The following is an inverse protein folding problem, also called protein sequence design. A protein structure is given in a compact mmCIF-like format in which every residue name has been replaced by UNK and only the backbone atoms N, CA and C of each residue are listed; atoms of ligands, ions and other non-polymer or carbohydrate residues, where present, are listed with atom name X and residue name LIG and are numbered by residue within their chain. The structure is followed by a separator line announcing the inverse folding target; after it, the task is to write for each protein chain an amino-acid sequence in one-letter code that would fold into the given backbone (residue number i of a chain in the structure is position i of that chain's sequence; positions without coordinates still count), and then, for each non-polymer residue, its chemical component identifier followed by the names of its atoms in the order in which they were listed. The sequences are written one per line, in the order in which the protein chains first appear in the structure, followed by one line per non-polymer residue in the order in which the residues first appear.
data_IF_572007665608
#
_entry.id   IF_572007665608
#
_cell.length_a   1.000
_cell.length_b   1.000
_cell.length_c   1.000
_cell.angle_alpha   90.00
_cell.angle_beta   90.00
_cell.angle_gamma   90.00
#
_symmetry.space_group_name_H-M   'P 1'
#
loop_
_entity.id
_entity.type
_entity.pdbx_description
1 polymer ?
#
# COMPACT_ATOMS: atom_id res chain seq x y z
N UNK A 1 4.37 -2.01 21.68
CA UNK A 1 4.50 -2.34 20.20
C UNK A 1 5.31 -3.06 19.69
N UNK A 2 5.16 -4.22 18.80
CA UNK A 2 5.66 -5.58 18.30
C UNK A 2 6.50 -4.22 17.73
N UNK A 3 7.81 -5.24 17.00
CA UNK A 3 8.70 -5.09 16.15
C UNK A 3 8.79 -4.27 14.64
N UNK A 4 7.45 -5.11 14.12
CA UNK A 4 6.93 -5.01 12.62
C UNK A 4 5.49 -4.30 12.47
N UNK A 5 5.40 -2.61 12.14
CA UNK A 5 3.79 -2.58 12.15
C UNK A 5 3.30 -2.85 10.25
N UNK A 6 2.79 -3.09 10.32
CA UNK A 6 1.82 -3.36 9.09
C UNK A 6 0.55 -2.21 8.94
N UNK A 7 0.59 -1.69 8.30
CA UNK A 7 -0.14 -0.54 8.00
C UNK A 7 -1.15 -0.65 6.68
N UNK A 8 -1.96 -1.39 6.66
CA UNK A 8 -2.99 -1.76 5.92
C UNK A 8 -4.25 -0.60 5.35
N UNK A 9 -4.25 -0.20 3.91
CA UNK A 9 -4.94 1.17 3.55
C UNK A 9 -6.38 0.92 3.27
N UNK A 10 -6.97 -0.66 3.38
CA UNK A 10 -8.38 -0.51 3.42
C UNK A 10 -8.64 -1.96 4.38
N UNK A 11 -9.50 -2.69 5.09
CA UNK A 11 -9.95 -3.03 5.81
C UNK A 11 -10.08 -5.03 4.99
N UNK A 12 -10.28 -5.06 4.16
CA UNK A 12 -9.83 -6.39 3.30
C UNK A 12 -8.94 -6.45 3.26
N UNK A 13 -7.55 -5.53 3.12
CA UNK A 13 -6.35 -6.08 3.54
C UNK A 13 -5.54 -6.04 4.71
N UNK A 14 -6.02 -5.59 5.66
CA UNK A 14 -6.74 -6.00 7.17
C UNK A 14 -6.56 -7.03 7.48
N UNK A 15 -7.81 -7.99 7.50
CA UNK A 15 -8.30 -9.32 7.15
C UNK A 15 -7.50 -9.93 6.16
N UNK A 16 -6.65 -9.78 5.71
CA UNK A 16 -5.22 -10.49 4.99
C UNK A 16 -4.11 -10.99 5.60
N UNK A 17 -3.72 -9.56 5.72
CA UNK A 17 -2.48 -9.38 6.84
C UNK A 17 -2.79 -10.09 8.29
N UNK A 18 -3.85 -10.01 8.72
CA UNK A 18 -4.01 -10.39 9.93
C UNK A 18 -3.88 -12.33 9.93
N UNK A 19 -4.65 -12.77 8.83
CA UNK A 19 -4.41 -14.15 7.84
C UNK A 19 -3.26 -14.63 7.67
N UNK A 20 -2.26 -13.99 6.99
CA UNK A 20 -1.07 -14.09 7.16
C UNK A 20 -0.13 -14.36 8.14
N UNK A 21 -0.05 -13.12 8.80
CA UNK A 21 0.40 -13.35 10.30
C UNK A 21 -0.18 -14.13 11.07
N UNK A 22 -0.80 -14.78 10.65
CA UNK A 22 -1.40 -15.60 12.32
C UNK A 22 -0.34 -16.11 12.79
N UNK A 23 0.33 -16.16 13.89
CA UNK A 23 1.14 -16.96 14.41
C UNK A 23 2.36 -16.00 14.71
N UNK A 24 2.75 -15.13 13.93
CA UNK A 24 3.66 -14.02 13.80
C UNK A 24 3.38 -13.57 15.14
N UNK A 25 4.32 -13.13 16.48
CA UNK A 25 4.97 -13.03 17.56
C UNK A 25 4.87 -11.50 17.42
N UNK A 26 5.65 -11.07 16.19
CA UNK A 26 6.34 -9.79 15.96
C UNK A 26 5.64 -8.84 14.99
N UNK A 27 4.93 -9.05 14.53
CA UNK A 27 3.97 -8.23 13.19
C UNK A 27 2.58 -7.34 13.92
N UNK A 28 2.35 -6.29 14.28
CA UNK A 28 0.89 -5.89 14.64
C UNK A 28 0.53 -5.22 13.29
N UNK A 29 -0.90 -5.50 13.06
CA UNK A 29 -1.22 -5.10 11.70
C UNK A 29 -2.44 -4.04 12.25
N UNK A 30 -2.46 -2.89 11.58
CA UNK A 30 -3.31 -1.53 12.29
C UNK A 30 -3.77 -1.04 10.89
N UNK A 31 -5.20 -0.53 10.31
CA UNK A 31 -5.95 0.17 9.51
C UNK A 31 -4.85 1.71 9.25
N UNK A 32 -4.44 1.96 8.02
CA UNK A 32 -4.02 3.41 8.10
C UNK A 32 -3.86 3.86 6.74
N UNK A 33 -4.63 5.16 5.88
CA UNK A 33 -4.75 5.52 5.01
C UNK A 33 -3.84 6.98 4.85
N UNK A 34 -2.88 7.00 3.78
CA UNK A 34 -2.33 8.42 3.75
C UNK A 34 -1.57 9.00 5.17
N UNK A 35 -2.50 10.07 5.23
CA UNK A 35 -1.83 11.00 6.54
C UNK A 35 -2.34 10.29 7.83
N UNK A 36 -3.78 9.30 7.96
CA UNK A 36 -3.30 8.73 9.14
C UNK A 36 -2.60 7.63 9.31
N UNK A 37 -2.18 6.73 7.84
CA UNK A 37 -1.09 6.01 8.44
C UNK A 37 0.47 6.65 8.65
N UNK A 38 0.69 8.07 8.49
CA UNK A 38 2.25 9.02 8.77
C UNK A 38 1.73 9.31 9.85
N UNK A 39 1.26 9.54 10.61
CA UNK A 39 0.39 9.71 11.81
C UNK A 39 0.68 8.21 13.45
N UNK A 40 0.39 7.36 12.58
CA UNK A 40 0.42 6.37 13.21
C UNK A 40 1.67 5.40 13.17
N UNK A 41 2.67 6.01 12.21
CA UNK A 41 3.76 5.53 11.79
C UNK A 41 4.45 6.12 12.63
N UNK A 42 4.52 7.77 13.04
CA UNK A 42 5.27 8.55 14.02
C UNK A 42 4.78 7.69 15.58
N UNK A 43 3.90 7.57 15.60
CA UNK A 43 3.68 7.34 17.21
C UNK A 43 4.58 5.92 17.17
N UNK A 44 4.51 4.90 16.39
CA UNK A 44 4.88 3.69 16.46
C UNK A 44 6.49 3.54 16.37
N UNK A 45 7.05 4.87 15.62
CA UNK A 45 8.55 5.03 15.64
C UNK A 45 9.13 5.78 17.36
N UNK A 46 8.22 6.52 17.60
CA UNK A 46 8.52 6.80 19.07
C UNK A 46 8.09 5.56 20.47
N UNK A 47 7.24 4.82 20.03
CA UNK A 47 7.27 3.35 20.45
C UNK A 47 8.38 2.44 19.86
N UNK A 48 9.56 2.60 19.39
CA UNK A 48 10.36 1.77 18.87
C UNK A 48 9.90 0.48 17.91
N UNK A 49 9.31 0.81 16.78
CA UNK A 49 8.94 0.03 16.09
C UNK A 49 10.29 -0.16 14.82
N UNK A 50 10.66 -1.27 14.37
CA UNK A 50 11.89 -1.45 13.91
C UNK A 50 11.91 -1.74 12.34
N UNK A 51 10.42 -1.85 12.31
CA UNK A 51 10.19 -1.79 10.51
C UNK A 51 8.75 -1.86 9.79
N UNK A 52 8.07 -0.27 9.46
CA UNK A 52 7.05 -0.44 9.03
C UNK A 52 6.66 -1.31 7.15
N UNK A 53 5.21 -1.70 7.35
CA UNK A 53 5.05 -2.49 6.28
C UNK A 53 3.81 -2.04 5.85
N UNK A 54 3.87 -1.07 4.34
CA UNK A 54 2.29 -0.91 3.93
C UNK A 54 2.61 -0.95 1.92
N UNK A 55 1.75 -0.13 1.65
CA UNK A 55 0.69 -0.33 0.39
C UNK A 55 1.07 0.84 -0.84
N UNK A 56 1.54 1.37 -1.39
CA UNK A 56 0.79 1.99 -2.96
C UNK A 56 0.86 3.74 -2.08
N UNK A 57 0.34 4.52 -2.26
CA UNK A 57 0.17 6.20 -1.38
C UNK A 57 0.66 6.04 -0.48
N UNK A 58 -0.25 5.27 0.15
CA UNK A 58 -0.22 5.00 2.04
C UNK A 58 1.58 4.57 2.29
N UNK A 59 2.48 3.76 1.26
CA UNK A 59 3.48 3.47 1.73
C UNK A 59 4.51 5.16 1.15
N UNK A 60 4.17 5.19 0.17
CA UNK A 60 4.62 6.65 -0.16
C UNK A 60 4.52 7.87 0.56
N UNK A 61 3.63 8.22 0.88
CA UNK A 61 3.41 8.77 2.14
C UNK A 61 3.92 8.94 3.61
N UNK A 62 4.38 7.50 4.04
CA UNK A 62 5.03 7.43 5.27
C UNK A 62 6.34 7.33 4.49
N UNK A 63 7.04 6.91 3.72
CA UNK A 63 8.20 7.25 3.54
C UNK A 63 8.63 8.73 2.96
N UNK A 64 8.25 9.44 2.77
CA UNK A 64 8.14 11.15 2.74
C UNK A 64 7.97 11.85 3.93
N UNK A 65 7.78 10.93 5.02
CA UNK A 65 7.47 11.74 6.72
C UNK A 65 9.00 11.71 7.16
N UNK A 66 10.16 11.26 6.95
CA UNK A 66 10.85 11.13 7.45
C UNK A 66 11.64 10.55 8.64
N UNK A 67 10.87 9.28 8.47
CA UNK A 67 11.18 8.75 9.70
C UNK A 67 12.63 7.67 9.72
N UNK A 68 12.89 7.26 10.58
CA UNK A 68 14.02 6.35 10.59
C UNK A 68 13.60 4.85 10.63
N UNK A 69 12.70 4.71 11.34
CA UNK A 69 12.47 3.52 10.66
C UNK A 69 12.03 3.21 9.33
N UNK A 70 12.78 2.03 8.74
CA UNK A 70 12.64 1.82 7.34
C UNK A 70 10.70 1.34 7.04
N UNK A 71 10.66 1.28 5.50
CA UNK A 71 9.33 1.60 5.16
C UNK A 71 9.34 -0.02 4.06
N UNK A 72 8.97 -0.80 4.13
CA UNK A 72 8.75 -1.54 2.98
C UNK A 72 7.51 -1.91 2.81
N UNK A 73 7.40 -1.25 1.31
CA UNK A 73 6.41 -1.39 0.42
C UNK A 73 5.79 -2.21 0.18
N UNK A 74 5.08 -3.05 0.13
CA UNK A 74 3.91 -4.08 -0.90
C UNK A 74 3.88 -3.13 -2.31
N UNK A 75 4.72 -3.70 -3.03
CA UNK A 75 4.03 -3.06 -4.56
C UNK A 75 3.05 -3.61 -5.14
N UNK A 76 2.32 -2.62 -5.81
CA UNK A 76 1.15 -3.00 -7.08
C UNK A 76 1.97 -3.52 -7.87
N UNK A 77 1.21 -5.08 -8.32
CA UNK A 77 2.39 -5.41 -9.16
C UNK A 77 1.93 -5.54 -10.97
N UNK A 78 2.39 -5.33 -11.60
CA UNK A 78 1.96 -5.77 -13.24
C UNK A 78 0.34 -6.37 -13.50
N UNK A 79 0.56 -7.07 -12.95
CA UNK A 79 -0.11 -8.64 -12.43
C UNK A 79 -1.43 -7.88 -12.01
N UNK A 80 -1.45 -7.31 -11.13
CA UNK A 80 -2.80 -6.37 -10.23
C UNK A 80 -3.36 -5.81 -11.46
N UNK A 81 -2.97 -5.09 -12.18
CA UNK A 81 -2.98 -3.96 -13.25
C UNK A 81 -3.59 -4.33 -14.21
N UNK A 82 -2.91 -5.97 -15.18
CA UNK A 82 -3.88 -6.50 -16.13
C UNK A 82 -5.06 -6.93 -15.37
N UNK A 83 -5.24 -7.73 -14.15
CA UNK A 83 -6.65 -8.21 -13.29
C UNK A 83 -7.45 -7.29 -13.61
N UNK A 84 -7.10 -5.94 -13.22
CA UNK A 84 -7.96 -4.56 -12.65
C UNK A 84 -8.45 -4.15 -14.00
N UNK A 85 -7.45 -4.38 -15.13
CA UNK A 85 -8.01 -3.85 -16.33
C UNK A 85 -8.63 -4.88 -17.27
N UNK A 86 -8.52 -6.25 -17.29
CA UNK A 86 -9.45 -7.03 -17.19
C UNK A 86 -10.51 -7.02 -16.67
N UNK A 87 -10.73 -6.61 -15.61
CA UNK A 87 -12.56 -6.95 -14.74
C UNK A 87 -13.00 -5.06 -15.53
N UNK A 88 -12.18 -4.22 -16.12
CA UNK A 88 -13.03 -3.04 -15.90
C UNK A 88 -13.40 -3.00 -17.75
N UNK A 89 -12.98 -4.02 -18.21
CA UNK A 89 -13.34 -4.31 -19.83
C UNK A 89 -14.72 -4.65 -19.77
N UNK A 90 -15.66 -4.93 -18.65
CA UNK A 90 -16.99 -5.48 -18.85
C UNK A 90 -17.77 -4.23 -18.30
N UNK A 91 -16.99 -2.92 -18.37
CA UNK A 91 -17.60 -1.78 -18.29
C UNK A 91 -18.18 -0.76 -19.14
N UNK A 92 -16.85 -1.00 -20.02
CA UNK A 92 -16.72 -0.83 -21.22
C UNK A 92 -15.36 -0.32 -22.26
N UNK A 93 -14.75 0.04 -23.41
CA UNK A 93 -13.36 -0.07 -23.77
C UNK A 93 -12.96 1.21 -23.20
N UNK A 94 -12.91 1.95 -23.02
CA UNK A 94 -12.22 3.43 -22.13
C UNK A 94 -12.61 3.35 -21.08
N UNK A 95 -10.87 3.00 -20.04
CA UNK A 95 -10.63 3.00 -18.82
C UNK A 95 -9.49 3.91 -18.80
N UNK A 96 -10.01 4.66 -17.52
CA UNK A 96 -8.93 5.83 -16.84
C UNK A 96 -8.55 4.66 -15.59
N UNK A 97 -6.97 4.83 -15.21
CA UNK A 97 -5.77 4.79 -13.70
C UNK A 97 -5.74 5.59 -13.15
N UNK A 98 -6.58 5.66 -12.53
CA UNK A 98 -6.00 6.39 -11.16
C UNK A 98 -5.08 5.94 -10.44
N UNK A 99 -4.01 6.78 -9.48
CA UNK A 99 -3.37 5.95 -8.46
C UNK A 99 -1.54 7.31 -8.63
N UNK A 100 -1.10 7.01 -7.42
CA UNK A 100 0.24 6.98 -7.22
C UNK A 100 1.49 7.09 -8.21
N UNK A 101 2.28 7.61 -8.11
CA UNK A 101 3.47 7.26 -9.28
C UNK A 101 4.35 6.16 -8.83
N UNK A 102 4.26 5.74 -7.72
CA UNK A 102 4.64 4.35 -7.34
C UNK A 102 3.97 2.99 -7.63
N UNK A 103 2.57 3.39 -8.15
CA UNK A 103 1.33 1.89 -9.12
C UNK A 103 1.66 2.54 -10.47
N UNK A 104 1.29 4.03 -10.73
CA UNK A 104 1.41 3.94 -12.22
C UNK A 104 2.48 4.03 -13.20
N UNK A 105 3.35 3.97 -12.62
CA UNK A 105 4.65 4.02 -13.67
C UNK A 105 4.83 2.74 -13.98
N UNK A 106 5.18 2.92 -15.82
CA UNK A 106 5.60 1.51 -16.16
C UNK A 106 3.64 1.23 -16.77
N UNK A 107 2.74 1.66 -16.48
CA UNK A 107 1.31 1.14 -16.95
C UNK A 107 0.72 2.02 -18.23
N UNK A 108 1.34 3.07 -18.28
CA UNK A 108 1.29 3.86 -19.57
C UNK A 108 1.84 2.84 -21.04
N UNK A 109 2.47 1.73 -20.84
CA UNK A 109 2.81 1.28 -21.94
C UNK A 109 1.68 0.05 -22.24
N UNK A 110 0.63 -0.40 -21.37
CA UNK A 110 -0.34 -1.36 -21.43
C UNK A 110 -1.72 -0.99 -22.89
N UNK A 111 -0.88 -0.17 -23.39
CA UNK A 111 -2.29 0.68 -24.29
C UNK A 111 -3.20 1.64 -24.35
N UNK A 112 -4.19 2.20 -24.71
CA UNK A 112 -4.51 3.25 -25.04
C UNK A 112 -5.67 3.65 -23.71
N UNK A 113 -4.65 3.85 -22.71
CA UNK A 113 -5.45 3.78 -21.42
C UNK A 113 -5.40 5.36 -20.74
N UNK A 114 -6.13 6.06 -20.43
CA UNK A 114 -5.68 7.13 -19.92
C UNK A 114 -5.38 7.45 -18.21
N UNK A 115 -4.11 8.12 -17.86
CA UNK A 115 -3.47 8.04 -16.86
C UNK A 115 -3.63 9.58 -15.96
N UNK A 116 -3.89 9.43 -14.87
CA UNK A 116 -3.96 10.44 -13.97
C UNK A 116 -3.26 9.94 -12.83
N UNK A 117 -2.28 10.96 -11.87
CA UNK A 117 -1.37 10.78 -11.27
C UNK A 117 -2.06 11.76 -9.72
#
# INVERSE_FOLDING_TARGET
MKPILLLAPYKEMVTLAEKVTAGAHDVEVRLGLLDQAVKIAREAEQMGVEAIISRGGAALAIQKANLTAPVVEIPVSPYDMLNALHRAKKFGKNVAVIGFDNIIRGVENLGNVEFTA
#
